data_IF_930112681847
#
_entry.id   IF_930112681847
#
_cell.length_a   1.000
_cell.length_b   1.000
_cell.length_c   1.000
_cell.angle_alpha   90.00
_cell.angle_beta   90.00
_cell.angle_gamma   90.00
#
_symmetry.space_group_name_H-M   'P 1'
#
loop_
_entity.id
_entity.type
_entity.pdbx_description
1 polymer ?
#
# COMPACT_ATOMS: atom_id res chain seq x y z
N UNK A 1 -8.97 -26.62 -4.60
CA UNK A 1 -9.27 -26.75 -3.18
C UNK A 1 -9.64 -25.56 -2.57
N UNK A 2 -10.63 -24.90 -1.92
CA UNK A 2 -11.37 -23.95 -1.94
C UNK A 2 -10.33 -23.16 -1.34
N UNK A 3 -9.60 -23.12 -0.81
CA UNK A 3 -8.88 -21.76 0.27
C UNK A 3 -7.78 -21.33 -0.74
N UNK A 4 -7.03 -22.00 -1.68
CA UNK A 4 -6.23 -21.76 -2.52
C UNK A 4 -7.40 -20.53 -3.86
N UNK A 5 -8.41 -21.10 -4.06
CA UNK A 5 -9.08 -20.63 -4.95
C UNK A 5 -9.34 -19.48 -4.50
N UNK A 6 -9.37 -19.20 -3.01
CA UNK A 6 -9.57 -17.60 -2.50
C UNK A 6 -8.85 -16.74 -2.68
N UNK A 7 -7.41 -17.25 -2.04
CA UNK A 7 -6.41 -16.99 -1.79
C UNK A 7 -5.64 -16.32 -3.47
N UNK A 8 -6.45 -17.17 -4.20
CA UNK A 8 -5.58 -16.25 -6.03
C UNK A 8 -6.57 -15.17 -6.42
N UNK A 9 -8.40 -15.13 -6.13
CA UNK A 9 -9.09 -14.11 -5.95
C UNK A 9 -8.16 -13.11 -5.54
N UNK A 10 -7.78 -13.09 -4.52
CA UNK A 10 -7.76 -12.35 -3.69
C UNK A 10 -6.44 -11.49 -4.27
N UNK A 11 -5.04 -12.56 -4.19
CA UNK A 11 -4.15 -11.82 -5.08
C UNK A 11 -4.12 -10.88 -6.31
N UNK A 12 -5.11 -11.71 -7.12
CA UNK A 12 -5.75 -11.03 -8.73
C UNK A 12 -6.07 -9.69 -8.10
N UNK A 13 -6.98 -9.26 -7.31
CA UNK A 13 -7.87 -8.76 -6.69
C UNK A 13 -6.32 -7.29 -6.72
N UNK A 14 -5.52 -7.62 -5.75
CA UNK A 14 -4.78 -6.73 -5.16
C UNK A 14 -3.32 -6.43 -6.81
N UNK A 15 -3.05 -7.65 -7.78
CA UNK A 15 -2.43 -7.07 -8.40
C UNK A 15 -3.13 -6.21 -9.52
N UNK A 16 -4.62 -6.31 -9.65
CA UNK A 16 -4.90 -5.74 -10.51
C UNK A 16 -5.39 -3.85 -10.11
N UNK A 17 -5.47 -3.92 -8.90
CA UNK A 17 -5.51 -2.51 -8.24
C UNK A 17 -3.90 -1.26 -8.60
N UNK A 18 -4.48 -0.17 -8.41
CA UNK A 18 -3.52 0.79 -8.80
C UNK A 18 -3.31 1.84 -7.31
N UNK A 19 -4.63 1.74 -6.69
CA UNK A 19 -5.12 2.65 -5.64
C UNK A 19 -4.97 2.16 -4.34
N UNK A 20 -4.02 1.15 -4.37
CA UNK A 20 -3.66 0.38 -3.06
C UNK A 20 -4.33 0.54 -1.90
N UNK A 21 -5.44 -0.80 -2.39
CA UNK A 21 -6.63 -1.34 -1.54
C UNK A 21 -6.15 -1.41 0.14
N UNK A 22 -7.15 -1.17 0.72
CA UNK A 22 -7.24 -1.56 2.35
C UNK A 22 -8.20 -3.54 2.33
N UNK A 23 -7.83 -4.38 3.09
CA UNK A 23 -8.53 -5.97 3.17
C UNK A 23 -9.87 -5.48 3.08
N UNK A 24 -10.71 -4.72 3.21
CA UNK A 24 -11.91 -4.11 3.80
C UNK A 24 -12.60 -3.71 1.89
N UNK A 25 -11.69 -3.06 1.05
CA UNK A 25 -12.35 -2.79 0.00
C UNK A 25 -11.97 -4.42 -0.90
N UNK A 26 -10.75 -4.87 -0.81
CA UNK A 26 -10.61 -6.17 -1.41
C UNK A 26 -11.91 -7.17 -1.12
N UNK A 27 -12.30 -6.98 0.12
CA UNK A 27 -13.58 -7.96 0.58
C UNK A 27 -14.57 -7.58 0.15
N UNK A 28 -14.92 -6.38 0.04
CA UNK A 28 -16.08 -5.97 -0.64
C UNK A 28 -16.02 -5.79 -2.10
N UNK A 29 -15.20 -5.55 -2.46
CA UNK A 29 -14.79 -5.66 -4.29
C UNK A 29 -15.56 -7.61 -4.88
N UNK A 30 -14.48 -8.12 -3.41
CA UNK A 30 -14.57 -9.71 -4.32
C UNK A 30 -15.97 -10.50 -3.72
N UNK A 31 -16.63 -9.73 -3.21
CA UNK A 31 -18.32 -10.31 -2.38
C UNK A 31 -18.85 -10.33 -3.96
N UNK A 32 -18.71 -9.77 -5.07
CA UNK A 32 -19.65 -10.01 -5.88
C UNK A 32 -19.13 -11.30 -7.05
N UNK A 33 -18.40 -12.07 -6.44
CA UNK A 33 -17.76 -13.16 -7.01
C UNK A 33 -17.98 -14.15 -5.93
N UNK A 34 -17.70 -13.70 -4.90
CA UNK A 34 -17.73 -15.05 -3.50
C UNK A 34 -18.35 -14.67 -2.64
N UNK A 35 -19.92 -14.13 -2.52
CA UNK A 35 -20.58 -13.64 -1.29
C UNK A 35 -20.60 -14.02 -0.16
N UNK A 36 -19.97 -15.27 0.11
CA UNK A 36 -19.75 -15.47 1.26
C UNK A 36 -18.07 -15.03 2.23
N UNK A 37 -17.41 -14.23 1.27
CA UNK A 37 -15.76 -14.24 1.76
C UNK A 37 -15.78 -13.10 2.96
N UNK A 38 -15.38 -13.96 3.98
CA UNK A 38 -15.12 -12.89 5.25
C UNK A 38 -14.07 -12.15 5.37
N UNK A 39 -14.05 -11.22 6.05
CA UNK A 39 -12.94 -10.46 6.08
C UNK A 39 -11.80 -10.93 6.94
N UNK A 40 -12.03 -12.06 7.98
CA UNK A 40 -11.08 -12.26 8.62
C UNK A 40 -10.25 -13.66 7.82
N UNK A 41 -10.84 -14.05 6.63
CA UNK A 41 -10.20 -14.80 5.52
C UNK A 41 -9.28 -14.17 4.64
N UNK A 42 -9.43 -12.37 4.27
CA UNK A 42 -9.07 -12.22 3.21
C UNK A 42 -7.51 -11.65 4.15
N UNK A 43 -7.89 -11.00 5.58
CA UNK A 43 -6.66 -10.87 5.99
C UNK A 43 -5.68 -12.21 5.95
N UNK A 44 -6.58 -13.19 6.57
CA UNK A 44 -5.71 -14.23 6.80
C UNK A 44 -4.70 -14.80 5.25
N UNK A 45 -5.18 -14.67 4.23
CA UNK A 45 -4.91 -14.97 3.07
C UNK A 45 -4.13 -13.62 2.56
N UNK A 46 -4.27 -12.48 2.72
CA UNK A 46 -3.43 -11.39 2.29
C UNK A 46 -1.99 -11.79 3.46
N UNK A 47 -1.79 -12.31 4.78
CA UNK A 47 -0.80 -11.85 5.70
C UNK A 47 -0.08 -13.22 5.01
N UNK A 48 -0.42 -14.69 4.65
CA UNK A 48 0.31 -15.36 4.13
C UNK A 48 0.73 -15.20 2.19
N UNK A 49 0.33 -14.31 1.65
CA UNK A 49 0.71 -13.27 0.45
C UNK A 49 1.76 -12.40 0.55
N UNK A 50 1.87 -11.96 1.93
CA UNK A 50 2.71 -10.73 2.25
C UNK A 50 3.92 -12.04 2.58
N UNK A 51 3.61 -13.00 3.49
CA UNK A 51 5.03 -13.85 4.29
C UNK A 51 5.80 -14.22 2.68
N UNK A 52 4.97 -14.49 1.79
CA UNK A 52 5.51 -15.68 0.72
C UNK A 52 5.99 -14.48 -0.32
N UNK A 53 6.30 -13.01 -0.08
CA UNK A 53 6.47 -12.18 -1.29
C UNK A 53 5.67 -12.02 -2.23
N UNK A 54 4.39 -12.01 -2.42
CA UNK A 54 3.61 -11.85 -3.42
C UNK A 54 2.96 -10.42 -3.31
N UNK A 55 2.65 -10.24 -2.42
CA UNK A 55 2.06 -8.68 -2.11
C UNK A 55 3.01 -8.03 -0.99
N UNK A 56 2.71 -6.70 -1.16
CA UNK A 56 3.28 -5.53 -0.16
C UNK A 56 2.43 -5.06 1.21
N UNK A 57 2.79 -5.01 1.81
CA UNK A 57 1.63 -4.69 2.75
C UNK A 57 2.24 -2.80 3.22
N UNK A 58 1.52 -1.89 3.14
CA UNK A 58 2.00 -0.49 3.37
C UNK A 58 0.94 0.11 4.72
N UNK A 59 1.90 -0.41 5.66
CA UNK A 59 1.53 0.58 6.58
C UNK A 59 1.78 1.77 6.99
N UNK A 60 0.20 2.38 7.29
CA UNK A 60 -0.16 4.01 7.12
C UNK A 60 -0.40 4.39 9.27
N UNK A 61 0.21 5.01 9.75
CA UNK A 61 0.34 5.16 11.01
C UNK A 61 -1.25 5.59 11.21
N UNK A 62 -2.58 5.12 12.22
CA UNK A 62 -3.50 5.52 12.56
C UNK A 62 -4.47 5.16 11.75
N UNK A 63 -4.33 4.59 10.40
CA UNK A 63 -5.22 4.24 9.20
C UNK A 63 -5.04 2.55 9.34
N UNK A 64 -5.58 1.71 8.86
CA UNK A 64 -6.35 0.66 7.96
C UNK A 64 -4.63 0.22 7.09
N UNK A 65 -4.13 -1.10 7.02
CA UNK A 65 -2.91 -1.07 6.04
C UNK A 65 -3.52 -1.38 5.04
N UNK A 66 -2.89 -0.88 3.84
CA UNK A 66 -2.71 -1.12 2.59
C UNK A 66 -2.41 -2.40 1.64
N UNK A 67 -2.45 -2.62 0.43
CA UNK A 67 -2.01 -3.75 -0.21
C UNK A 67 -1.93 -3.59 -1.55
N UNK A 68 -0.34 -3.47 -2.06
CA UNK A 68 -0.04 -4.09 -3.54
C UNK A 68 0.41 -4.85 -3.83
N UNK A 69 0.47 -5.23 -4.66
CA UNK A 69 1.76 -6.00 -5.72
C UNK A 69 3.28 -5.48 -5.53
N UNK A 70 4.14 -6.20 -5.27
CA UNK A 70 5.33 -5.85 -5.12
C UNK A 70 5.85 -4.70 -6.08
N UNK A 71 6.48 -3.99 -5.78
CA UNK A 71 7.45 -2.62 -7.36
C UNK A 71 8.49 -2.52 -6.27
N UNK A 72 9.78 -2.22 -7.66
CA UNK A 72 10.72 -1.99 -7.08
C UNK A 72 11.35 -0.49 -7.41
N UNK A 73 11.89 0.00 -6.41
CA UNK A 73 12.32 1.38 -6.79
C UNK A 73 11.10 2.34 -6.76
N UNK A 74 10.20 1.63 -5.79
CA UNK A 74 8.92 2.81 -5.40
C UNK A 74 8.71 2.91 -3.92
N UNK A 75 8.42 4.13 -3.58
CA UNK A 75 7.48 4.27 -2.22
C UNK A 75 6.42 5.10 -2.15
N UNK A 76 5.71 5.58 -1.48
CA UNK A 76 4.48 5.84 -1.34
C UNK A 76 4.40 7.11 -0.47
N UNK A 77 3.18 8.29 -0.94
CA UNK A 77 3.06 9.21 -0.22
C UNK A 77 1.62 9.13 0.34
N UNK A 78 1.20 9.05 1.34
CA UNK A 78 -0.26 9.26 2.07
C UNK A 78 -1.08 10.37 2.13
N UNK A 79 -1.86 11.13 1.45
CA UNK A 79 -2.57 12.91 1.48
C UNK A 79 -3.39 12.74 2.63
N UNK A 80 -2.78 13.59 3.38
CA UNK A 80 -3.68 13.86 4.72
C UNK A 80 -4.82 14.54 4.73
N UNK A 81 -5.27 15.04 3.27
CA UNK A 81 -6.07 15.42 2.76
C UNK A 81 -7.33 14.82 2.06
N UNK A 82 -6.81 13.71 1.31
CA UNK A 82 -8.11 12.86 0.83
C UNK A 82 -8.06 11.63 0.83
N UNK A 83 -6.57 11.44 1.85
CA UNK A 83 -6.04 9.72 2.33
C UNK A 83 -6.29 8.78 1.00
N UNK A 84 -6.24 9.61 0.49
CA UNK A 84 -5.15 8.66 -1.14
C UNK A 84 -3.92 8.27 -0.77
N UNK A 85 -3.62 7.10 -1.63
CA UNK A 85 -2.09 6.93 -1.41
C UNK A 85 -1.11 6.81 -2.44
N UNK A 86 -0.21 7.10 -3.06
CA UNK A 86 0.47 7.31 -4.62
C UNK A 86 2.06 6.60 -4.57
N UNK A 87 2.01 6.28 -5.49
CA UNK A 87 3.34 5.97 -5.43
C UNK A 87 4.19 7.22 -5.85
N UNK A 88 5.38 6.98 -5.42
CA UNK A 88 6.40 7.62 -5.34
C UNK A 88 7.84 7.06 -5.97
N UNK A 89 8.51 7.51 -6.90
CA UNK A 89 10.00 7.17 -7.12
C UNK A 89 10.93 7.11 -6.38
N UNK A 90 11.94 6.67 -6.10
CA UNK A 90 12.91 6.93 -5.44
C UNK A 90 13.72 5.76 -5.79
N UNK A 91 14.67 5.76 -6.68
CA UNK A 91 15.60 5.09 -6.77
C UNK A 91 16.48 4.30 -5.67
N UNK A 92 16.17 2.70 -5.35
CA UNK A 92 16.46 2.00 -4.21
C UNK A 92 17.61 2.02 -3.89
N UNK A 93 18.78 1.98 -4.93
CA UNK A 93 20.01 2.44 -4.81
C UNK A 93 20.66 3.78 -3.64
N UNK A 94 19.75 4.52 -3.80
CA UNK A 94 19.97 5.94 -3.27
C UNK A 94 19.59 6.02 -1.88
N UNK A 95 18.36 5.67 -1.56
CA UNK A 95 18.01 4.90 -0.53
C UNK A 95 18.46 4.20 0.15
N UNK A 96 19.32 2.82 -0.33
CA UNK A 96 19.98 2.02 0.55
C UNK A 96 21.58 3.28 0.85
N UNK A 97 22.07 3.71 -0.28
CA UNK A 97 23.25 4.03 0.30
C UNK A 97 22.62 4.92 1.52
N UNK A 98 22.41 5.90 1.39
CA UNK A 98 21.59 6.33 2.66
C UNK A 98 21.96 5.68 4.10
N UNK A 99 21.18 5.16 3.94
CA UNK A 99 20.97 3.85 4.99
C UNK A 99 22.21 3.02 5.45
N UNK A 100 22.91 2.23 4.30
CA UNK A 100 24.22 1.99 4.84
C UNK A 100 24.93 2.92 4.75
N UNK A 101 24.87 4.07 5.00
CA UNK A 101 25.80 5.51 5.54
C UNK A 101 25.80 5.49 7.38
N UNK A 102 24.53 4.67 7.80
CA UNK A 102 24.03 5.29 9.13
C UNK A 102 25.34 4.08 10.47
N UNK A 103 25.96 4.69 11.01
CA UNK A 103 26.60 3.73 11.98
C UNK A 103 25.91 2.93 12.58
N UNK A 104 26.64 2.03 12.87
CA UNK A 104 25.90 1.39 14.48
C UNK A 104 25.10 0.05 14.12
N UNK A 105 23.99 0.12 12.63
CA UNK A 105 23.20 -0.53 12.33
C UNK A 105 23.51 -1.80 10.77
N UNK A 106 22.95 -3.37 11.09
CA UNK A 106 23.22 -3.78 10.05
C UNK A 106 21.78 -3.92 9.22
N UNK A 107 21.37 -2.66 8.21
CA UNK A 107 19.98 -3.12 7.60
C UNK A 107 19.46 -4.30 7.18
N UNK A 108 18.48 -4.47 6.91
CA UNK A 108 17.87 -6.04 6.26
C UNK A 108 16.49 -5.24 5.59
N UNK A 109 15.88 -4.33 5.67
CA UNK A 109 14.75 -4.07 5.17
C UNK A 109 14.33 -2.64 5.54
N UNK A 110 13.42 -1.89 4.60
CA UNK A 110 13.18 -0.99 5.30
C UNK A 110 11.88 -0.56 4.28
N UNK A 111 11.25 0.83 4.79
CA UNK A 111 9.52 1.32 4.22
C UNK A 111 10.00 2.81 4.65
N UNK A 112 9.50 3.42 3.47
CA UNK A 112 9.33 4.69 3.51
C UNK A 112 7.74 5.13 3.09
N UNK A 113 7.30 5.84 4.05
CA UNK A 113 5.95 6.42 3.70
C UNK A 113 6.42 8.55 3.69
N UNK A 114 5.77 8.83 2.90
CA UNK A 114 6.16 10.40 2.96
C UNK A 114 4.71 10.90 3.17
N UNK A 115 3.80 11.64 3.97
CA UNK A 115 3.29 12.52 4.37
C UNK A 115 3.03 14.05 4.33
N UNK A 116 2.04 14.33 3.38
CA UNK A 116 1.75 15.65 2.96
C UNK A 116 0.63 15.74 2.29
N UNK A 117 0.56 16.36 0.75
CA UNK A 117 -0.49 16.74 0.28
C UNK A 117 -0.63 16.31 -1.32
N UNK A 118 -1.16 15.28 -1.86
CA UNK A 118 -1.11 15.11 -3.28
C UNK A 118 -1.23 16.56 -3.88
N UNK A 119 -0.89 16.08 -5.70
CA UNK A 119 -0.86 17.27 -6.31
C UNK A 119 -1.65 18.21 -6.32
N UNK A 120 -3.60 17.17 -6.67
CA UNK A 120 -4.42 17.92 -6.17
C UNK A 120 -4.74 18.39 -5.37
N UNK A 121 -4.38 17.92 -4.33
CA UNK A 121 -4.69 18.41 -2.90
C UNK A 121 -3.89 19.80 -2.68
N UNK A 122 -2.59 20.01 -3.31
CA UNK A 122 -1.80 20.96 -3.15
C UNK A 122 -1.81 22.23 -3.85
N UNK A 123 -2.28 21.82 -5.24
CA UNK A 123 -3.19 23.02 -6.14
C UNK A 123 -4.41 23.70 -5.68
N UNK A 124 -5.28 23.06 -4.64
CA UNK A 124 -6.59 23.34 -3.65
C UNK A 124 -6.40 24.25 -2.73
N UNK A 125 -4.82 23.61 -1.97
CA UNK A 125 -4.44 24.65 -0.89
C UNK A 125 -4.36 25.56 -1.50
N UNK A 126 -3.16 26.22 -2.64
CA UNK A 126 -2.63 26.83 -2.95
C UNK A 126 -3.79 28.17 -3.74
N UNK A 127 -4.65 27.55 -4.36
CA UNK A 127 -6.08 28.47 -4.44
C UNK A 127 -6.88 28.81 -3.31
N UNK A 128 -6.78 28.21 -2.40
CA UNK A 128 -7.36 28.51 -0.55
C UNK A 128 -6.92 29.71 -0.85
N UNK A 129 -5.33 29.66 -0.19
CA UNK A 129 -4.32 30.34 0.37
C UNK A 129 -5.07 31.83 -0.76
N UNK A 130 -4.43 31.87 -2.39
CA UNK A 130 -4.74 32.88 -2.94
C UNK A 130 -6.44 33.91 -2.95
N UNK A 131 -7.09 33.04 -2.29
CA UNK A 131 -8.00 33.80 -2.25
C UNK A 131 -8.45 34.32 -1.15
N UNK A 132 -7.42 34.30 -0.01
CA UNK A 132 -7.80 34.89 1.22
C UNK A 132 -6.94 36.65 0.98
#
# INVERSE_FOLDING_TARGET
MRYSHQRELILREVLSRSDYPTAEQICTSLRAVCPRLSLGTVYRDLNTLVDIGKVRRVSIPGEADRFEGPQEDHQQLYCRSCQKVKSIHIPDAQLKALIDACPGIVPEDYSLTVFGLCDECAVKAAQETEEL
#
